data_IF_783271053818
#
_entry.id   IF_783271053818
#
_cell.length_a   1.000
_cell.length_b   1.000
_cell.length_c   1.000
_cell.angle_alpha   90.00
_cell.angle_beta   90.00
_cell.angle_gamma   90.00
#
_symmetry.space_group_name_H-M   'P 1'
#
loop_
_entity.id
_entity.type
_entity.pdbx_description
1 polymer ?
#
# COMPACT_ATOMS: atom_id res chain seq x y z
N UNK A 1 33.67 -33.49 -11.65
CA UNK A 1 32.89 -32.19 -12.62
C UNK A 1 31.58 -31.53 -11.04
N UNK A 2 31.87 -30.71 -11.06
CA UNK A 2 31.00 -30.00 -10.02
C UNK A 2 30.07 -29.04 -10.45
N UNK A 3 29.30 -29.28 -9.68
CA UNK A 3 27.75 -28.13 -10.90
C UNK A 3 28.10 -27.04 -10.25
N UNK A 4 28.29 -25.86 -11.54
CA UNK A 4 27.60 -24.55 -11.13
C UNK A 4 26.59 -24.50 -10.79
N UNK A 5 26.47 -23.66 -9.56
CA UNK A 5 25.32 -22.97 -9.21
C UNK A 5 24.88 -21.82 -9.68
N UNK A 6 23.92 -21.91 -10.72
CA UNK A 6 23.80 -21.31 -11.42
C UNK A 6 23.59 -19.62 -10.76
N UNK A 7 24.37 -18.87 -11.09
CA UNK A 7 24.50 -17.63 -10.34
C UNK A 7 23.03 -16.43 -10.01
N UNK A 8 21.89 -16.63 -9.25
CA UNK A 8 20.57 -16.46 -9.44
C UNK A 8 21.16 -15.37 -9.19
N UNK A 9 20.54 -13.49 -9.85
CA UNK A 9 20.58 -12.53 -9.69
C UNK A 9 20.32 -11.98 -8.12
N UNK A 10 20.45 -11.44 -7.00
CA UNK A 10 20.05 -10.73 -5.92
C UNK A 10 20.00 -9.67 -5.72
N UNK A 11 20.13 -8.96 -7.02
CA UNK A 11 19.51 -7.05 -7.08
C UNK A 11 18.85 -7.01 -8.41
N UNK A 12 18.27 -5.83 -8.57
CA UNK A 12 18.26 -5.46 -10.29
C UNK A 12 18.02 -4.16 -9.40
N UNK A 13 18.52 -3.60 -10.89
CA UNK A 13 18.31 -1.92 -10.60
C UNK A 13 17.84 -1.35 -11.59
N UNK A 14 16.60 -0.40 -10.79
CA UNK A 14 15.70 0.26 -11.48
C UNK A 14 15.90 1.13 -12.24
N UNK A 15 15.48 1.12 -13.94
CA UNK A 15 16.01 1.98 -14.42
C UNK A 15 15.25 3.31 -13.79
N UNK A 16 15.75 4.83 -13.85
CA UNK A 16 15.09 5.65 -13.99
C UNK A 16 14.13 5.98 -14.88
N UNK A 17 12.70 6.19 -14.56
CA UNK A 17 11.57 6.09 -15.28
C UNK A 17 11.21 7.94 -15.39
N UNK A 18 11.71 8.04 -14.18
CA UNK A 18 11.07 9.44 -13.48
C UNK A 18 11.50 10.61 -14.53
N UNK A 19 12.92 10.21 -15.17
CA UNK A 19 13.71 11.36 -16.04
C UNK A 19 13.77 11.46 -17.05
N UNK A 20 12.84 10.07 -17.80
CA UNK A 20 12.11 9.86 -19.16
C UNK A 20 10.73 10.10 -18.86
N UNK A 21 10.01 10.83 -18.09
CA UNK A 21 8.49 11.34 -18.29
C UNK A 21 8.38 12.40 -18.44
N UNK A 22 8.18 12.42 -20.05
CA UNK A 22 7.58 13.67 -20.29
C UNK A 22 6.55 14.86 -19.62
N UNK A 23 5.89 14.46 -18.97
CA UNK A 23 4.62 15.07 -18.07
C UNK A 23 5.15 15.76 -17.37
N UNK A 24 4.03 16.82 -17.01
CA UNK A 24 4.74 18.16 -16.19
C UNK A 24 4.47 16.81 -15.08
N UNK A 25 4.29 17.14 -13.97
CA UNK A 25 4.15 16.50 -12.86
C UNK A 25 3.26 17.85 -12.21
N UNK A 26 2.35 17.51 -12.16
CA UNK A 26 0.73 18.53 -11.34
C UNK A 26 0.71 18.06 -10.21
N UNK A 27 0.19 18.72 -8.98
CA UNK A 27 -0.50 18.30 -8.27
C UNK A 27 -1.19 19.48 -7.11
N UNK A 28 -2.35 18.56 -6.51
CA UNK A 28 -3.53 19.52 -6.40
C UNK A 28 -3.16 20.66 -5.29
N UNK A 29 -3.07 21.64 -5.33
CA UNK A 29 -3.03 22.96 -4.15
C UNK A 29 -3.58 22.37 -2.85
N UNK A 30 -4.73 21.73 -2.90
CA UNK A 30 -5.48 21.19 -1.10
C UNK A 30 -4.88 19.73 -0.75
N UNK A 31 -3.76 19.50 -1.73
CA UNK A 31 -3.42 18.26 -1.43
C UNK A 31 -2.78 17.48 0.02
N UNK A 32 -1.90 18.68 0.77
CA UNK A 32 -1.64 18.61 1.89
C UNK A 32 -2.36 18.29 3.14
N UNK A 33 -3.36 19.48 2.97
CA UNK A 33 -4.05 19.33 3.74
C UNK A 33 -5.21 18.56 3.97
N UNK A 34 -5.86 17.50 2.70
CA UNK A 34 -6.28 16.87 2.83
C UNK A 34 -5.68 15.59 2.80
N UNK A 35 -4.68 15.22 2.67
CA UNK A 35 -3.49 14.04 3.71
C UNK A 35 -3.94 13.98 5.50
N UNK A 36 -3.57 15.06 5.49
CA UNK A 36 -3.60 15.45 6.88
C UNK A 36 -4.48 14.78 7.82
N UNK A 37 -6.11 15.40 6.96
CA UNK A 37 -7.49 15.23 7.06
C UNK A 37 -7.45 13.59 7.20
N UNK A 38 -6.86 12.94 6.00
CA UNK A 38 -7.21 11.61 5.91
C UNK A 38 -6.47 10.97 6.57
N UNK A 39 -5.35 10.91 7.03
CA UNK A 39 -4.94 10.30 8.46
C UNK A 39 -5.11 10.28 9.42
N UNK A 40 -5.92 11.57 9.96
CA UNK A 40 -7.03 11.92 11.21
C UNK A 40 -7.99 10.46 10.98
N UNK A 41 -8.78 10.76 10.13
CA UNK A 41 -9.61 9.34 9.40
C UNK A 41 -9.19 8.57 9.48
N UNK A 42 -8.48 7.95 9.12
CA UNK A 42 -7.48 6.70 9.50
C UNK A 42 -7.14 6.01 11.33
N UNK A 43 -6.77 6.87 11.62
CA UNK A 43 -6.79 6.90 13.49
C UNK A 43 -7.48 6.58 13.66
N UNK A 44 -8.90 7.23 13.34
CA UNK A 44 -9.81 7.49 14.09
C UNK A 44 -11.25 6.34 13.69
N UNK A 45 -10.88 6.13 12.21
CA UNK A 45 -11.65 4.78 11.81
C UNK A 45 -11.28 3.51 11.82
N UNK A 46 -10.09 3.38 12.01
CA UNK A 46 -9.21 2.12 12.85
C UNK A 46 -8.05 1.60 14.14
N UNK A 47 -8.75 1.66 15.01
CA UNK A 47 -8.05 1.69 16.56
C UNK A 47 -7.60 0.00 16.42
N UNK A 48 -8.32 -0.50 16.14
CA UNK A 48 -7.90 -1.82 15.83
C UNK A 48 -6.54 -2.66 14.95
N UNK A 49 -5.94 -1.61 14.46
CA UNK A 49 -4.98 -1.88 13.41
C UNK A 49 -3.54 -2.38 14.23
N UNK A 50 -2.78 -3.21 13.95
CA UNK A 50 -1.64 -3.42 14.89
C UNK A 50 -0.66 -2.10 14.35
N UNK A 51 0.54 -2.18 14.67
CA UNK A 51 1.66 -1.42 14.63
C UNK A 51 2.33 -0.99 13.37
N UNK A 52 2.06 -2.66 12.67
CA UNK A 52 3.08 -3.01 11.47
C UNK A 52 2.12 -2.56 10.07
N UNK A 53 0.54 -3.52 9.99
CA UNK A 53 0.05 -2.72 9.45
C UNK A 53 -0.77 -1.25 9.31
N UNK A 54 -0.46 -0.84 10.96
CA UNK A 54 -0.83 1.35 10.52
C UNK A 54 0.82 1.70 10.16
N UNK A 55 1.96 1.54 10.15
CA UNK A 55 2.94 1.87 9.34
C UNK A 55 3.09 1.68 8.10
N UNK A 56 2.73 0.34 7.45
CA UNK A 56 2.02 0.04 5.98
C UNK A 56 1.13 0.97 5.41
N UNK A 57 0.29 1.49 6.20
CA UNK A 57 -1.17 2.48 6.00
C UNK A 57 -0.25 3.73 5.61
N UNK A 58 0.84 4.43 6.45
CA UNK A 58 0.93 5.49 6.61
C UNK A 58 2.45 5.66 5.42
N UNK A 59 3.11 4.67 4.98
CA UNK A 59 4.24 4.75 4.32
C UNK A 59 3.51 4.79 2.99
N UNK A 60 2.69 4.29 2.73
CA UNK A 60 0.99 4.27 1.21
C UNK A 60 1.30 6.06 0.86
N UNK A 61 1.33 7.05 1.95
CA UNK A 61 1.08 8.64 1.42
C UNK A 61 -0.55 8.19 0.58
N UNK A 62 -1.55 7.63 0.93
CA UNK A 62 -2.68 7.80 0.17
C UNK A 62 -3.78 9.36 -0.33
N UNK A 63 -2.89 10.07 0.78
CA UNK A 63 -3.84 11.39 0.38
C UNK A 63 -3.06 12.30 -1.01
N UNK A 64 -1.70 12.04 -0.74
CA UNK A 64 -0.81 12.72 -1.33
C UNK A 64 -0.70 11.71 -2.66
N UNK A 65 -0.72 10.53 -2.90
CA UNK A 65 -1.27 10.30 -4.22
C UNK A 65 -2.29 10.27 -4.89
N UNK A 66 -3.40 10.29 -4.09
CA UNK A 66 -4.67 10.94 -4.37
C UNK A 66 -4.67 12.89 -5.58
N UNK A 67 -3.40 13.32 -4.91
CA UNK A 67 -3.21 15.10 -4.72
C UNK A 67 -2.83 14.73 -6.43
N UNK A 68 -1.63 14.01 -6.43
CA UNK A 68 -0.68 13.46 -7.93
C UNK A 68 -1.76 13.38 -9.28
N UNK A 69 -2.99 12.24 -8.79
CA UNK A 69 -3.96 11.54 -9.53
C UNK A 69 -4.80 12.75 -10.03
N UNK A 70 -5.66 13.74 -8.85
CA UNK A 70 -6.43 14.45 -9.48
C UNK A 70 -6.51 15.54 -8.74
N UNK A 71 -5.67 16.40 -10.02
CA UNK A 71 -4.89 17.59 -9.38
C UNK A 71 -5.92 18.90 -9.98
N UNK A 72 -6.94 18.98 -10.13
CA UNK A 72 -8.14 20.00 -10.53
C UNK A 72 -9.41 19.45 -9.69
N UNK A 73 -9.40 18.32 -9.17
CA UNK A 73 -10.15 18.11 -7.68
C UNK A 73 -10.65 18.86 -6.92
N UNK A 74 -12.37 19.26 -6.29
CA UNK A 74 -12.20 20.14 -5.71
C UNK A 74 -11.86 19.39 -4.02
N UNK A 75 -11.80 20.36 -3.08
CA UNK A 75 -11.02 19.77 -1.42
C UNK A 75 -12.25 18.29 -0.82
N UNK A 76 -13.80 18.41 -1.25
CA UNK A 76 -14.15 17.92 -0.97
C UNK A 76 -14.22 16.46 -1.44
N UNK A 77 -14.11 16.18 -3.22
CA UNK A 77 -14.29 15.32 -4.09
C UNK A 77 -12.87 14.72 -3.51
N UNK A 78 -11.93 15.04 -3.36
CA UNK A 78 -10.41 15.02 -3.25
C UNK A 78 -10.22 14.23 -1.50
N UNK A 79 -10.78 14.60 -0.72
CA UNK A 79 -11.06 14.14 0.55
C UNK A 79 -11.38 12.62 0.48
N UNK A 80 -12.78 12.74 -0.27
CA UNK A 80 -13.32 11.60 -0.15
C UNK A 80 -13.12 10.04 -0.70
N UNK A 81 -12.36 10.94 -2.05
CA UNK A 81 -11.12 9.86 -2.53
C UNK A 81 -9.98 9.31 -1.91
N UNK A 82 -9.59 10.13 -1.40
CA UNK A 82 -8.40 9.98 -0.47
C UNK A 82 -8.78 8.71 0.58
N UNK A 83 -9.77 9.10 0.84
CA UNK A 83 -10.74 7.86 2.45
C UNK A 83 -10.83 6.56 1.59
N UNK A 84 -11.33 6.86 0.68
CA UNK A 84 -11.88 5.49 -0.22
C UNK A 84 -10.54 4.79 -0.78
N UNK A 85 -9.65 5.59 -1.17
CA UNK A 85 -7.86 4.86 -1.34
C UNK A 85 -7.69 4.05 -0.21
N UNK A 86 -7.58 5.02 0.76
CA UNK A 86 -7.03 4.20 2.58
C UNK A 86 -7.85 3.31 2.94
N UNK A 87 -8.93 3.35 2.68
CA UNK A 87 -9.84 2.20 3.11
C UNK A 87 -9.62 0.62 2.35
N UNK A 88 -9.53 0.89 0.78
CA UNK A 88 -8.92 -0.09 0.31
C UNK A 88 -7.83 -0.85 0.43
N UNK A 89 -7.12 0.10 0.29
CA UNK A 89 -5.65 -0.59 0.72
C UNK A 89 -6.04 -0.86 2.70
N UNK A 90 -6.68 -0.21 3.54
CA UNK A 90 -6.58 -1.12 4.60
C UNK A 90 -7.35 -2.64 4.40
N UNK A 91 -8.68 -2.90 3.69
CA UNK A 91 -8.92 -3.94 3.01
C UNK A 91 -7.82 -4.92 2.55
N UNK A 92 -7.00 -4.37 1.74
CA UNK A 92 -5.84 -5.41 1.29
C UNK A 92 -5.09 -5.75 2.29
N UNK A 93 -4.97 -4.99 3.12
CA UNK A 93 -4.07 -5.27 4.34
C UNK A 93 -4.41 -6.42 5.09
N UNK A 94 -5.51 -6.07 5.49
CA UNK A 94 -6.19 -6.86 6.46
C UNK A 94 -6.75 -8.61 5.49
N UNK A 95 -7.09 -8.23 4.37
CA UNK A 95 -7.42 -9.49 3.89
C UNK A 95 -5.69 -10.09 3.52
N UNK A 96 -5.09 -9.50 2.90
CA UNK A 96 -3.14 -10.25 3.04
C UNK A 96 -3.29 -11.15 4.40
N UNK A 97 -3.16 -10.01 5.30
CA UNK A 97 -2.92 -10.75 6.81
C UNK A 97 -4.18 -12.20 7.46
N UNK A 98 -5.16 -11.59 6.95
CA UNK A 98 -6.07 -12.68 7.62
C UNK A 98 -6.03 -14.28 6.61
N UNK A 99 -5.54 -13.77 5.16
CA UNK A 99 -5.68 -14.99 4.14
C UNK A 99 -4.37 -15.65 4.52
N UNK A 100 -2.72 -14.84 4.56
CA UNK A 100 -1.88 -15.79 4.80
C UNK A 100 -2.05 -16.39 6.25
N UNK A 101 -2.80 -16.26 7.16
CA UNK A 101 -3.24 -16.98 8.66
C UNK A 101 -4.19 -17.94 8.08
N UNK A 102 -5.02 -18.15 7.45
CA UNK A 102 -5.88 -19.13 6.79
C UNK A 102 -5.08 -19.71 5.87
N UNK A 103 -4.14 -19.47 5.02
CA UNK A 103 -3.78 -20.51 4.06
C UNK A 103 -2.49 -21.47 4.72
N UNK A 104 -1.80 -20.36 6.13
CA UNK A 104 -1.13 -21.25 6.83
C UNK A 104 -1.87 -22.39 7.65
N UNK A 105 -2.81 -22.20 8.09
CA UNK A 105 -3.75 -22.80 9.22
C UNK A 105 -4.19 -24.15 7.72
N UNK A 106 -4.27 -23.61 6.85
CA UNK A 106 -4.72 -25.20 5.84
C UNK A 106 -3.47 -25.63 5.71
N UNK A 107 -2.13 -25.16 5.57
CA UNK A 107 -1.23 -26.01 5.30
C UNK A 107 -0.82 -26.77 6.61
N UNK A 108 -0.78 -26.42 7.66
CA UNK A 108 -0.37 -27.34 9.26
C UNK A 108 -1.76 -28.03 9.24
N UNK A 109 -3.31 -27.72 8.76
CA UNK A 109 -3.99 -28.96 9.32
C UNK A 109 -4.04 -29.81 8.31
N UNK A 110 -3.74 -29.60 7.04
CA UNK A 110 -3.34 -30.93 6.32
C UNK A 110 -2.10 -31.60 6.19
N UNK A 111 -0.84 -31.20 7.33
CA UNK A 111 0.37 -31.85 7.73
C UNK A 111 -0.30 -33.18 8.99
N UNK A 112 -0.90 -32.23 9.74
CA UNK A 112 -1.10 -32.99 11.01
C UNK A 112 -2.17 -33.99 10.83
N UNK A 113 -2.86 -34.57 9.50
CA UNK A 113 -3.90 -35.75 9.56
C UNK A 113 -3.08 -36.39 8.45
N UNK A 114 -1.60 -36.47 8.60
CA UNK A 114 -0.72 -37.39 7.53
C UNK A 114 -0.18 -38.36 8.81
N UNK A 115 0.03 -38.80 9.83
CA UNK A 115 0.97 -39.30 10.64
C UNK A 115 0.20 -39.86 11.11
#
# INVERSE_FOLDING_TARGET
>A
MGRTDYNKPTSFVLPNLVSHCKYNLTYNVHGDEVAKQHVKWLDNGCPELNSKSRRAMYGLQAGELTAYTYTTANTERLRAVADFLGYLFHLYVFFSETFRLTTIDRLFSVSIVTT
#
